data_IF_207386975129
#
_entry.id   IF_207386975129
#
_cell.length_a   1.000
_cell.length_b   1.000
_cell.length_c   1.000
_cell.angle_alpha   90.00
_cell.angle_beta   90.00
_cell.angle_gamma   90.00
#
_symmetry.space_group_name_H-M   'P 1'
#
loop_
_entity.id
_entity.type
_entity.pdbx_description
1 polymer ?
#
# COMPACT_ATOMS: atom_id res chain seq x y z
N UNK A 1 48.93 -6.45 -2.46
CA UNK A 1 47.78 -5.51 -3.53
C UNK A 1 46.32 -5.28 -2.28
N UNK A 2 46.30 -4.33 -2.09
CA UNK A 2 44.71 -3.82 -1.17
C UNK A 2 44.14 -4.29 -2.28
N UNK A 3 42.85 -5.17 -2.50
CA UNK A 3 41.72 -5.64 -3.16
C UNK A 3 40.81 -4.10 -3.31
N UNK A 4 40.30 -3.80 -4.67
CA UNK A 4 39.44 -2.46 -4.73
C UNK A 4 38.28 -2.78 -4.01
N UNK A 5 37.83 -1.73 -3.42
CA UNK A 5 36.68 -2.21 -2.17
C UNK A 5 35.68 -2.62 -3.27
N UNK A 6 34.94 -3.43 -3.25
CA UNK A 6 33.47 -3.72 -3.23
C UNK A 6 32.65 -2.69 -3.50
N UNK A 7 31.72 -1.82 -4.33
CA UNK A 7 31.04 -1.33 -4.82
C UNK A 7 29.69 -1.78 -3.82
N UNK A 8 29.67 -1.48 -3.06
CA UNK A 8 28.65 -2.01 -1.99
C UNK A 8 26.90 -1.63 -3.14
N UNK A 9 26.67 -2.36 -3.63
CA UNK A 9 25.48 -1.86 -4.71
C UNK A 9 24.37 -1.16 -3.85
N UNK A 10 24.27 0.25 -4.54
CA UNK A 10 23.53 1.11 -3.95
C UNK A 10 22.03 0.56 -3.93
N UNK A 11 21.56 0.46 -2.68
CA UNK A 11 20.08 -0.13 -2.49
C UNK A 11 19.16 0.56 -3.23
N UNK A 12 18.91 0.49 -4.63
CA UNK A 12 18.40 1.04 -5.52
C UNK A 12 17.20 1.97 -5.10
N UNK A 13 16.88 3.30 -5.66
CA UNK A 13 16.72 4.76 -5.12
C UNK A 13 15.28 4.69 -5.68
N UNK A 14 15.40 3.59 -7.10
CA UNK A 14 13.77 3.41 -7.84
C UNK A 14 13.15 2.44 -7.13
N UNK A 15 13.40 1.60 -6.14
CA UNK A 15 12.62 0.38 -5.31
C UNK A 15 12.17 1.43 -4.04
N UNK A 16 13.14 2.18 -3.65
CA UNK A 16 12.29 3.23 -2.27
C UNK A 16 11.41 4.50 -2.83
N UNK A 17 11.66 4.79 -4.30
CA UNK A 17 10.54 5.50 -5.00
C UNK A 17 9.10 4.42 -5.54
N UNK A 18 9.06 3.27 -5.66
CA UNK A 18 8.43 3.06 -6.14
C UNK A 18 7.59 2.40 -4.66
N UNK A 19 7.77 1.88 -3.61
CA UNK A 19 7.40 2.10 -2.52
C UNK A 19 6.48 2.81 -2.17
N UNK A 20 7.36 4.01 -1.67
CA UNK A 20 6.52 5.54 -1.47
C UNK A 20 5.58 6.33 -2.27
N UNK A 21 5.39 5.50 -4.00
CA UNK A 21 4.05 5.62 -4.45
C UNK A 21 3.07 4.72 -4.32
N UNK A 22 3.98 3.47 -3.70
CA UNK A 22 2.67 2.34 -3.38
C UNK A 22 1.27 2.57 -2.59
N UNK A 23 1.69 3.48 -1.46
CA UNK A 23 1.07 3.78 -0.48
C UNK A 23 -0.46 4.71 -1.24
N UNK A 24 0.20 6.01 -1.55
CA UNK A 24 -1.16 6.74 -2.46
C UNK A 24 -1.84 6.21 -3.70
N UNK A 25 -0.94 5.32 -4.24
CA UNK A 25 -1.57 4.52 -5.24
C UNK A 25 -2.59 3.46 -4.96
N UNK A 26 -2.47 2.71 -3.75
CA UNK A 26 -3.03 1.90 -3.03
C UNK A 26 -5.02 2.65 -2.26
N UNK A 27 -4.21 3.71 -1.57
CA UNK A 27 -5.41 4.46 -1.07
C UNK A 27 -6.47 5.18 -2.19
N UNK A 28 -5.90 5.21 -3.71
CA UNK A 28 -6.92 5.72 -4.73
C UNK A 28 -7.14 4.90 -5.37
N UNK A 29 -6.78 3.78 -5.58
CA UNK A 29 -7.07 2.62 -6.27
C UNK A 29 -8.21 1.32 -5.70
N UNK A 30 -7.77 1.18 -4.36
CA UNK A 30 -8.41 -0.24 -3.45
C UNK A 30 -10.07 0.71 -3.22
N UNK A 31 -9.99 2.13 -3.19
CA UNK A 31 -11.69 2.28 -3.10
C UNK A 31 -12.30 2.51 -3.88
N UNK A 32 -11.82 2.41 -5.23
CA UNK A 32 -12.08 2.84 -6.90
C UNK A 32 -12.54 1.13 -6.90
N UNK A 33 -11.76 0.43 -6.72
CA UNK A 33 -11.94 -1.07 -7.26
C UNK A 33 -13.18 -1.40 -6.03
N UNK A 34 -12.87 -1.57 -4.89
CA UNK A 34 -14.17 -1.47 -3.85
C UNK A 34 -15.45 -1.03 -4.42
N UNK A 35 -15.90 0.11 -4.80
CA UNK A 35 -16.88 0.92 -4.76
C UNK A 35 -17.38 0.17 -6.42
N UNK A 36 -16.70 -0.52 -7.58
CA UNK A 36 -17.68 -0.83 -8.47
C UNK A 36 -17.65 -2.48 -8.24
N UNK A 37 -17.12 -3.07 -7.21
CA UNK A 37 -17.17 -4.63 -6.99
C UNK A 37 -18.42 -4.26 -6.14
N UNK A 38 -18.70 -3.26 -5.34
CA UNK A 38 -19.68 -3.28 -4.31
C UNK A 38 -20.91 -2.80 -5.00
N UNK A 39 -21.07 -1.80 -6.31
CA UNK A 39 -21.93 -1.57 -6.48
C UNK A 39 -22.51 -2.56 -7.64
N UNK A 40 -21.31 -3.60 -8.49
CA UNK A 40 -21.94 -4.61 -9.10
C UNK A 40 -22.89 -5.57 -8.34
N UNK A 41 -22.24 -6.17 -7.35
CA UNK A 41 -22.73 -7.04 -5.85
C UNK A 41 -24.19 -5.99 -5.64
N UNK A 42 -24.64 -4.85 -5.20
CA UNK A 42 -25.49 -3.89 -4.81
C UNK A 42 -26.55 -4.19 -5.88
N UNK A 43 -26.28 -4.07 -7.28
CA UNK A 43 -27.20 -4.67 -8.41
C UNK A 43 -27.45 -5.91 -8.19
N UNK A 44 -26.95 -6.90 -7.86
CA UNK A 44 -28.10 -8.16 -7.93
C UNK A 44 -28.61 -8.05 -6.51
N UNK A 45 -28.46 -7.38 -5.66
CA UNK A 45 -29.31 -7.31 -4.13
C UNK A 45 -30.07 -6.41 -4.51
N UNK A 46 -30.50 -5.90 -5.55
CA UNK A 46 -31.15 -4.64 -5.60
C UNK A 46 -30.70 -3.38 -4.90
N UNK A 47 -30.03 -3.30 -4.25
CA UNK A 47 -29.71 -1.81 -3.25
C UNK A 47 -28.55 -1.73 -3.81
N UNK A 48 -28.37 -1.27 -4.95
CA UNK A 48 -27.42 -0.59 -5.87
C UNK A 48 -26.32 0.54 -5.45
N UNK A 49 -27.40 1.70 -4.68
CA UNK A 49 -26.54 2.84 -4.04
C UNK A 49 -25.63 2.37 -2.75
N UNK A 50 -26.21 1.41 -1.67
CA UNK A 50 -25.47 1.11 -0.32
C UNK A 50 -24.49 0.51 -1.18
N UNK A 51 -24.35 -0.51 -1.82
CA UNK A 51 -23.64 -1.48 -2.56
C UNK A 51 -22.10 -0.79 -2.84
N UNK A 52 -22.44 -0.07 -3.57
CA UNK A 52 -21.33 0.78 -3.50
C UNK A 52 -20.56 1.61 -2.89
N UNK A 53 -21.42 2.14 -1.88
CA UNK A 53 -21.06 3.14 -0.47
C UNK A 53 -20.13 1.70 0.23
N UNK A 54 -20.81 0.98 0.63
CA UNK A 54 -20.18 0.00 1.42
C UNK A 54 -18.88 -0.98 0.58
N UNK A 55 -18.69 -1.19 -0.56
CA UNK A 55 -17.51 -1.56 -1.57
C UNK A 55 -16.52 -0.57 -0.83
N UNK A 56 -17.06 0.83 -1.02
CA UNK A 56 -15.99 2.16 -1.40
C UNK A 56 -14.94 1.89 0.12
N UNK A 57 -16.03 2.06 1.29
CA UNK A 57 -15.93 2.15 2.53
C UNK A 57 -14.81 0.87 2.97
N UNK A 58 -15.36 -0.59 2.07
CA UNK A 58 -14.34 -1.62 2.40
C UNK A 58 -12.56 -1.33 2.03
N UNK A 59 -12.78 -0.83 0.86
CA UNK A 59 -12.06 -0.68 -0.24
C UNK A 59 -10.60 0.42 0.01
N UNK A 60 -11.29 1.65 1.28
CA UNK A 60 -10.43 1.98 1.39
C UNK A 60 -9.98 1.34 2.84
N UNK A 61 -10.58 1.10 4.18
CA UNK A 61 -10.48 0.16 5.04
C UNK A 61 -9.26 -0.50 4.71
N UNK A 62 -9.25 -1.82 3.65
CA UNK A 62 -8.36 -2.58 3.30
C UNK A 62 -7.10 -1.27 3.03
N UNK A 63 -7.01 -0.63 1.76
CA UNK A 63 -5.86 0.33 1.79
C UNK A 63 -5.39 0.78 3.09
N UNK A 64 -6.17 1.46 4.02
CA UNK A 64 -5.88 1.79 5.47
C UNK A 64 -5.18 0.71 6.26
N UNK A 65 -5.46 -0.51 6.10
CA UNK A 65 -4.85 -1.77 6.88
C UNK A 65 -3.71 -1.99 6.43
N UNK A 66 -3.67 -2.09 5.21
CA UNK A 66 -2.06 -2.02 4.26
C UNK A 66 -1.05 -1.26 4.05
N UNK A 67 -1.37 -0.03 4.49
CA UNK A 67 -0.93 1.10 4.37
C UNK A 67 -0.06 1.22 6.37
N UNK A 68 -0.97 0.86 6.53
CA UNK A 68 -0.23 0.98 8.13
C UNK A 68 0.44 -0.20 8.60
N UNK A 69 0.17 -1.89 7.98
CA UNK A 69 1.26 -2.72 7.67
C UNK A 69 2.50 -2.16 7.46
N UNK A 70 2.53 -1.35 6.36
CA UNK A 70 3.94 -0.96 5.70
C UNK A 70 4.64 0.26 6.62
N UNK A 71 3.53 1.24 7.41
CA UNK A 71 4.69 1.91 8.14
C UNK A 71 5.04 1.37 9.18
N UNK A 72 4.41 0.73 9.89
CA UNK A 72 5.02 -0.42 10.64
C UNK A 72 6.24 -1.12 10.90
N UNK A 73 6.10 -1.58 9.44
CA UNK A 73 7.78 -2.29 8.98
C UNK A 73 8.40 -0.98 8.91
N UNK A 74 8.12 -0.05 8.56
CA UNK A 74 9.20 0.57 8.09
C UNK A 74 9.93 1.42 9.43
N UNK A 75 9.12 1.56 10.28
CA UNK A 75 9.43 1.68 11.66
C UNK A 75 10.21 1.26 12.31
N UNK A 76 10.09 -0.03 12.67
CA UNK A 76 10.75 -1.14 13.23
C UNK A 76 12.32 -1.33 12.40
N UNK A 77 12.69 -1.19 10.86
CA UNK A 77 13.48 -1.10 10.27
C UNK A 77 14.51 0.32 10.75
N UNK A 78 13.86 1.03 10.48
CA UNK A 78 14.97 2.58 11.31
C UNK A 78 15.18 2.56 12.48
N UNK A 79 14.40 1.79 13.44
CA UNK A 79 14.71 1.64 14.66
C UNK A 79 15.89 0.75 15.06
N UNK A 80 16.34 0.01 14.17
CA UNK A 80 16.40 -1.21 14.13
C UNK A 80 18.08 -0.29 13.54
N UNK A 81 17.98 0.07 12.75
CA UNK A 81 19.59 1.40 12.07
C UNK A 81 19.78 2.29 13.16
N UNK A 82 18.77 2.83 13.62
CA UNK A 82 19.20 4.02 14.79
C UNK A 82 20.25 3.32 16.06
N UNK A 83 19.75 1.90 16.20
CA UNK A 83 20.43 1.13 17.39
C UNK A 83 21.78 0.74 17.34
N UNK A 84 22.36 0.67 15.85
CA UNK A 84 23.61 0.14 15.36
C UNK A 84 24.31 1.33 15.51
#
# INVERSE_FOLDING_TARGET
MPEPPEKDGEPSALKTSGLLLAIPTLLIVAPIVGYFVGSFVGRWLKGEELGGIAGLALGFAAAGRETYKIYRRYQAEEEKRTRR
#
